data_IF_677694384602
#
_entry.id   IF_677694384602
#
_cell.length_a   1.000
_cell.length_b   1.000
_cell.length_c   1.000
_cell.angle_alpha   90.00
_cell.angle_beta   90.00
_cell.angle_gamma   90.00
#
_symmetry.space_group_name_H-M   'P 1'
#
loop_
_entity.id
_entity.type
_entity.pdbx_description
1 polymer ?
#
# COMPACT_ATOMS: atom_id res chain seq x y z
N UNK A 1 -12.13 -6.80 4.27
CA UNK A 1 -12.81 -5.45 3.51
C UNK A 1 -14.44 -5.91 2.83
N UNK A 2 -14.48 -7.54 2.45
CA UNK A 2 -15.68 -7.54 2.03
C UNK A 2 -16.83 -7.63 3.37
N UNK A 3 -16.57 -8.01 4.86
CA UNK A 3 -17.47 -7.46 6.03
C UNK A 3 -17.70 -6.17 6.18
N UNK A 4 -17.17 -5.18 5.70
CA UNK A 4 -17.26 -3.98 5.91
C UNK A 4 -18.30 -3.23 5.28
N UNK A 5 -19.15 -2.26 5.98
CA UNK A 5 -20.50 -1.67 5.64
C UNK A 5 -19.93 -0.24 5.71
N UNK A 6 -20.89 -0.10 4.41
CA UNK A 6 -20.99 1.94 4.30
C UNK A 6 -20.49 2.70 5.87
N UNK A 7 -19.72 3.30 6.05
CA UNK A 7 -19.26 4.14 6.88
C UNK A 7 -18.11 3.81 7.99
N UNK A 8 -18.04 2.38 7.45
CA UNK A 8 -16.60 1.94 8.19
C UNK A 8 -15.23 2.45 7.63
N UNK A 9 -14.05 2.11 8.78
CA UNK A 9 -13.05 2.32 7.73
C UNK A 9 -12.42 1.05 8.52
N UNK A 10 -11.81 0.98 7.62
CA UNK A 10 -10.71 -0.28 7.81
C UNK A 10 -9.33 -0.07 7.15
N UNK A 11 -8.33 -0.15 8.44
CA UNK A 11 -6.76 -0.30 8.51
C UNK A 11 -6.64 -1.57 7.86
N UNK A 12 -5.18 -0.81 6.83
CA UNK A 12 -4.35 -1.53 6.91
C UNK A 12 -2.62 -1.63 7.59
N UNK A 13 -2.35 -2.29 8.70
CA UNK A 13 -1.48 -1.79 8.72
C UNK A 13 -0.38 -3.30 9.34
N UNK A 14 0.56 -3.66 8.73
CA UNK A 14 1.26 -2.44 7.55
C UNK A 14 1.42 -3.30 6.19
N UNK A 15 1.31 -2.73 5.30
CA UNK A 15 1.67 -3.03 3.32
C UNK A 15 2.58 -3.62 3.66
N UNK A 16 3.91 -3.75 4.72
CA UNK A 16 4.84 -4.43 4.72
C UNK A 16 5.11 -5.43 4.49
N UNK A 17 4.25 -6.07 6.19
CA UNK A 17 4.08 -7.29 6.60
C UNK A 17 3.39 -8.13 5.44
N UNK A 18 2.46 -7.46 4.89
CA UNK A 18 1.11 -7.94 3.82
C UNK A 18 2.24 -8.69 2.62
N UNK A 19 3.02 -7.90 2.14
CA UNK A 19 3.81 -7.90 0.99
C UNK A 19 4.78 -8.84 1.29
N UNK A 20 5.26 -9.10 2.41
CA UNK A 20 6.31 -10.11 3.12
C UNK A 20 6.03 -11.52 2.87
N UNK A 21 4.60 -11.69 3.14
CA UNK A 21 3.75 -12.82 3.29
C UNK A 21 3.30 -12.98 2.06
N UNK A 22 3.27 -12.64 1.34
CA UNK A 22 2.51 -12.56 -0.24
C UNK A 22 3.81 -13.24 -1.15
N UNK A 23 5.11 -12.56 -0.95
CA UNK A 23 6.19 -12.97 -1.45
C UNK A 23 7.36 -14.08 -1.46
N UNK A 24 6.78 -14.66 -0.05
CA UNK A 24 8.08 -15.60 0.77
C UNK A 24 7.00 -16.47 1.14
N UNK A 25 5.77 -16.42 0.90
CA UNK A 25 4.55 -17.73 0.71
C UNK A 25 5.15 -18.63 0.33
N UNK A 26 4.53 -20.18 0.18
CA UNK A 26 5.29 -21.43 -0.12
C UNK A 26 4.76 -21.18 -2.24
N UNK A 27 4.05 -20.60 -2.27
CA UNK A 27 3.70 -20.13 -3.89
C UNK A 27 3.56 -18.95 -3.35
N UNK A 28 4.71 -18.18 -3.64
CA UNK A 28 4.74 -16.68 -4.18
C UNK A 28 4.00 -16.13 -5.46
N UNK A 29 3.26 -15.22 -4.59
CA UNK A 29 2.49 -14.23 -5.81
C UNK A 29 3.08 -13.44 -6.67
N UNK A 30 3.13 -13.47 -7.88
CA UNK A 30 4.02 -11.74 -8.88
C UNK A 30 3.65 -10.46 -8.15
N UNK A 31 4.63 -9.39 -8.89
CA UNK A 31 4.02 -8.42 -8.82
C UNK A 31 2.63 -7.96 -9.38
N UNK A 32 2.32 -8.37 -10.38
CA UNK A 32 1.12 -7.96 -11.52
C UNK A 32 -0.36 -8.39 -10.32
N UNK A 33 -0.09 -9.50 -9.91
CA UNK A 33 -1.26 -10.00 -8.96
C UNK A 33 -1.49 -9.60 -8.02
N UNK A 34 -0.45 -9.01 -7.02
CA UNK A 34 -0.44 -7.67 -6.24
C UNK A 34 -0.72 -7.02 -5.83
N UNK A 35 -0.72 -6.28 -7.29
CA UNK A 35 -1.07 -5.33 -7.66
C UNK A 35 -2.36 -4.72 -7.91
N UNK A 36 -3.59 -6.45 -8.23
CA UNK A 36 -4.79 -6.32 -8.74
C UNK A 36 -5.34 -6.68 -7.40
N UNK A 37 -4.58 -7.38 -6.38
CA UNK A 37 -5.03 -7.59 -5.36
C UNK A 37 -5.44 -6.47 -4.23
N UNK A 38 -4.80 -5.40 -4.39
CA UNK A 38 -4.53 -3.98 -3.61
C UNK A 38 -5.66 -3.26 -4.42
N UNK A 39 -6.01 -3.11 -5.86
CA UNK A 39 -6.36 -2.52 -6.88
C UNK A 39 -7.89 -2.95 -6.38
N UNK A 40 -8.19 -4.16 -5.97
CA UNK A 40 -9.51 -5.02 -6.05
C UNK A 40 -10.11 -4.14 -4.11
N UNK A 41 -9.34 -4.12 -3.79
CA UNK A 41 -9.26 -4.21 -2.00
C UNK A 41 -9.84 -2.43 -1.94
N UNK A 42 -9.13 -1.61 -3.27
CA UNK A 42 -9.74 0.11 -2.98
C UNK A 42 -11.16 -0.12 -4.09
N UNK A 43 -11.05 -0.70 -4.95
CA UNK A 43 -12.69 -0.63 -5.84
C UNK A 43 -13.63 -0.86 -5.06
N UNK A 44 -13.55 -2.33 -3.79
CA UNK A 44 -14.57 -2.56 -2.74
C UNK A 44 -14.79 -1.10 -2.17
N UNK A 45 -13.83 -0.96 -1.33
CA UNK A 45 -13.73 0.32 -0.89
C UNK A 45 -15.06 1.43 -0.94
N UNK A 46 -14.47 2.36 -2.83
CA UNK A 46 -15.46 3.08 -3.32
C UNK A 46 -16.66 2.40 -3.46
N UNK A 47 -16.79 1.30 -3.90
CA UNK A 47 -18.14 0.49 -4.22
C UNK A 47 -18.96 0.73 -2.94
N UNK A 48 -18.51 0.27 -1.49
CA UNK A 48 -19.00 0.42 -0.09
C UNK A 48 -18.95 1.84 0.60
N UNK A 49 -18.44 2.96 0.17
CA UNK A 49 -18.08 3.63 1.19
C UNK A 49 -17.80 3.97 1.77
N UNK A 50 -16.80 2.54 1.82
CA UNK A 50 -16.03 2.74 3.50
C UNK A 50 -14.10 3.35 3.20
N UNK A 51 -13.60 3.86 4.30
CA UNK A 51 -12.65 4.28 4.25
C UNK A 51 -11.74 3.11 4.74
N UNK A 52 -10.69 3.62 3.47
CA UNK A 52 -9.97 2.36 3.41
C UNK A 52 -8.18 3.00 3.61
N UNK A 53 -7.54 2.62 5.13
CA UNK A 53 -6.53 3.56 5.52
C UNK A 53 -5.27 2.46 4.97
N UNK A 54 -4.18 3.05 4.43
CA UNK A 54 -3.25 2.10 4.18
C UNK A 54 -2.35 2.50 4.49
N UNK A 55 -1.29 1.10 5.80
CA UNK A 55 -0.03 2.30 6.30
C UNK A 55 0.88 1.32 5.62
N UNK A 56 2.04 1.97 5.42
CA UNK A 56 3.00 1.18 4.49
C UNK A 56 4.58 1.84 5.59
N UNK A 57 5.62 1.07 5.47
CA UNK A 57 6.61 1.53 5.25
C UNK A 57 7.78 2.35 3.83
N UNK A 58 8.58 3.12 4.45
CA UNK A 58 9.21 3.74 3.00
C UNK A 58 10.95 3.02 3.14
N UNK A 59 11.13 1.82 2.20
CA UNK A 59 11.78 1.15 2.39
C UNK A 59 12.85 1.71 1.01
N UNK A 60 12.47 2.49 0.38
CA UNK A 60 13.29 3.13 -1.24
C UNK A 60 14.58 3.71 -0.68
N UNK A 61 15.05 3.86 0.32
CA UNK A 61 16.58 4.08 0.81
C UNK A 61 17.60 3.03 1.03
N UNK A 62 17.35 2.13 0.30
CA UNK A 62 18.45 0.95 0.10
C UNK A 62 18.08 0.48 -0.76
N UNK A 63 18.48 0.61 -2.01
CA UNK A 63 18.66 0.33 -3.37
C UNK A 63 19.63 -0.75 -3.33
N UNK A 64 21.15 -0.68 -2.97
CA UNK A 64 21.72 -1.31 -3.27
C UNK A 64 22.21 -2.33 -2.58
N UNK A 65 21.16 -3.01 -1.93
CA UNK A 65 20.97 -4.32 -1.10
C UNK A 65 21.91 -5.64 -2.40
N UNK A 66 22.72 -6.52 -1.83
CA UNK A 66 23.32 -7.30 -2.39
C UNK A 66 22.39 -8.68 -2.86
N UNK A 67 21.31 -8.71 -2.03
CA UNK A 67 20.68 -9.96 -1.76
C UNK A 67 19.34 -9.72 -2.80
N UNK A 68 19.35 -11.19 -3.24
CA UNK A 68 17.86 -10.66 -4.70
C UNK A 68 16.90 -10.82 -4.07
N UNK A 69 16.48 -11.23 -3.32
CA UNK A 69 15.89 -11.00 -2.31
C UNK A 69 14.59 -9.86 -1.58
N UNK A 70 15.78 -9.14 -1.32
CA UNK A 70 15.35 -8.25 -0.73
C UNK A 70 15.30 -7.00 -1.82
N UNK A 71 15.82 -7.08 -2.92
CA UNK A 71 15.51 -6.50 -4.24
C UNK A 71 14.86 -6.63 -4.85
N UNK A 72 13.92 -7.83 -4.86
CA UNK A 72 12.65 -8.18 -5.44
C UNK A 72 11.87 -7.54 -5.10
N UNK A 73 12.11 -7.71 -3.08
CA UNK A 73 10.66 -7.11 -2.27
C UNK A 73 10.85 -5.34 -2.27
N UNK A 74 11.94 -4.46 -2.32
CA UNK A 74 11.65 -3.82 -2.68
C UNK A 74 11.26 -2.65 -4.09
N UNK A 75 11.40 -3.65 -4.76
CA UNK A 75 11.61 -3.01 -5.96
C UNK A 75 9.42 -3.06 -6.30
N UNK A 76 9.48 -4.58 -5.79
CA UNK A 76 7.70 -4.91 -4.98
C UNK A 76 6.96 -3.68 -5.01
N UNK A 77 7.87 -2.99 -3.50
CA UNK A 77 6.94 -2.68 -2.84
C UNK A 77 6.71 -0.65 -3.17
N UNK A 78 7.47 -1.25 -4.14
CA UNK A 78 8.09 0.52 -5.06
C UNK A 78 6.70 0.89 -5.96
N UNK A 79 6.70 -0.74 -6.49
CA UNK A 79 5.19 -0.64 -7.54
C UNK A 79 4.05 -0.50 -6.85
N UNK A 80 3.93 -1.07 -5.87
CA UNK A 80 2.62 -0.99 -4.93
C UNK A 80 2.14 0.86 -4.57
N UNK A 81 3.25 0.93 -3.71
CA UNK A 81 3.12 2.34 -3.89
C UNK A 81 3.15 2.94 -4.63
N UNK A 82 3.77 3.47 -5.51
CA UNK A 82 3.10 4.02 -6.87
C UNK A 82 1.74 4.25 -6.79
N UNK A 83 1.22 2.59 -7.59
CA UNK A 83 -0.09 2.08 -7.81
C UNK A 83 -1.24 3.04 -6.76
N UNK A 84 -0.77 2.90 -5.65
CA UNK A 84 -1.68 3.24 -4.36
C UNK A 84 -1.92 4.57 -4.62
N UNK A 85 -0.74 5.56 -4.47
CA UNK A 85 -0.50 6.59 -4.74
C UNK A 85 -1.43 7.04 -6.13
N UNK A 86 -1.53 6.41 -6.86
CA UNK A 86 -2.01 7.19 -8.24
C UNK A 86 -3.55 6.82 -8.05
N UNK A 87 -4.28 5.94 -7.18
CA UNK A 87 -5.13 5.47 -7.20
C UNK A 87 -6.12 6.02 -5.97
N UNK A 88 -5.14 6.84 -4.90
CA UNK A 88 -5.82 6.93 -3.20
C UNK A 88 -5.79 8.43 -3.64
N UNK A 89 -7.44 8.97 -2.76
CA UNK A 89 -7.78 10.23 -2.98
C UNK A 89 -6.58 10.91 -2.02
N UNK A 90 -5.92 10.66 -0.82
CA UNK A 90 -5.07 11.20 -0.19
C UNK A 90 -3.69 10.41 0.00
N UNK A 91 -2.34 10.94 -0.56
CA UNK A 91 -1.59 10.51 -0.07
C UNK A 91 -0.48 11.14 0.76
N UNK A 92 0.45 10.67 2.24
CA UNK A 92 0.69 11.46 2.69
C UNK A 92 2.33 10.48 3.40
N UNK A 93 3.26 11.35 3.22
CA UNK A 93 4.73 10.78 3.38
C UNK A 93 4.96 11.09 4.71
N UNK A 94 5.39 10.34 6.13
CA UNK A 94 6.06 11.44 7.26
C UNK A 94 7.08 11.36 7.29
N UNK A 95 8.35 11.98 7.56
CA UNK A 95 9.51 11.62 8.11
C UNK A 95 9.59 12.69 8.80
N UNK A 96 10.90 12.36 10.06
CA UNK A 96 10.94 12.64 11.38
C UNK A 96 9.89 14.24 11.54
N UNK A 97 8.15 12.95 11.76
CA UNK A 97 7.94 13.55 12.37
C UNK A 97 6.34 14.41 11.03
N UNK A 98 7.18 15.00 10.52
CA UNK A 98 6.72 15.71 9.78
C UNK A 98 5.93 15.23 8.39
N UNK A 99 4.36 15.66 8.23
CA UNK A 99 3.91 15.00 6.93
C UNK A 99 4.40 15.87 5.74
N UNK A 100 4.38 15.39 4.65
CA UNK A 100 4.33 15.77 3.12
C UNK A 100 3.19 15.08 2.91
N UNK A 101 2.57 16.07 2.28
CA UNK A 101 1.30 15.42 1.31
C UNK A 101 1.58 15.39 -0.20
N UNK A 102 1.46 14.30 -0.67
CA UNK A 102 1.75 13.96 -2.24
C UNK A 102 0.49 14.29 -3.03
N UNK A 103 -0.85 14.20 -2.38
CA UNK A 103 -2.32 14.53 -3.18
C UNK A 103 -3.16 14.91 -1.87
N UNK A 104 -3.93 14.91 -2.25
CA UNK A 104 -5.44 15.78 -1.08
C UNK A 104 -5.03 16.06 -0.04
N UNK A 105 -4.80 17.01 0.25
CA UNK A 105 -4.07 17.66 1.28
C UNK A 105 -5.56 18.90 1.74
N UNK A 106 -5.99 19.51 0.24
CA UNK A 106 -7.40 19.83 0.88
C UNK A 106 -8.13 19.15 1.67
N UNK A 107 -8.09 17.79 1.27
CA UNK A 107 -9.44 17.07 2.10
C UNK A 107 -9.41 16.57 3.38
N UNK A 108 -8.50 17.15 3.96
CA UNK A 108 -7.91 17.08 5.31
C UNK A 108 -8.03 17.48 6.27
N UNK A 109 -8.06 19.08 5.78
CA UNK A 109 -8.10 20.67 6.62
C UNK A 109 -9.74 20.95 6.42
#
# INVERSE_FOLDING_TARGET
IMQARTGDVVLLDCLTIWLSNMLFDEIPRNREELVAVVGEWMTIARKKRVTLLIVSNDLNEEPSSQYKMVRSYVYALGLLHQYIVKQADVAVQVRTGIPKYWKGYGLLC
#
